data_IF_189365350920
#
_entry.id   IF_189365350920
#
_cell.length_a   1.000
_cell.length_b   1.000
_cell.length_c   1.000
_cell.angle_alpha   90.00
_cell.angle_beta   90.00
_cell.angle_gamma   90.00
#
_symmetry.space_group_name_H-M   'P 1'
#
loop_
_entity.id
_entity.type
_entity.pdbx_description
1 polymer ?
#
# COMPACT_ATOMS: atom_id res chain seq x y z
N UNK A 1 -14.58 14.48 -4.91
CA UNK A 1 -13.23 15.23 -4.54
C UNK A 1 -11.97 15.14 -5.43
N UNK A 2 -11.49 15.88 -5.83
CA UNK A 2 -10.56 15.93 -6.94
C UNK A 2 -8.79 15.63 -6.01
N UNK A 3 -8.35 14.74 -6.62
CA UNK A 3 -6.68 15.09 -5.54
C UNK A 3 -6.27 16.30 -6.05
N UNK A 4 -5.38 16.59 -4.93
CA UNK A 4 -3.96 17.87 -5.44
C UNK A 4 -3.10 17.04 -5.82
N UNK A 5 -2.89 15.67 -6.58
CA UNK A 5 -1.98 15.46 -7.40
C UNK A 5 -2.79 15.52 -8.91
N UNK A 6 -1.43 15.48 -9.77
CA UNK A 6 -2.10 15.15 -10.89
C UNK A 6 -1.72 14.06 -11.53
N UNK A 7 -3.03 13.82 -12.22
CA UNK A 7 -3.37 12.50 -12.97
C UNK A 7 -2.63 11.58 -13.42
N UNK A 8 -1.65 11.99 -13.96
CA UNK A 8 -0.69 11.47 -14.58
C UNK A 8 0.41 10.75 -13.78
N UNK A 9 1.01 11.40 -12.48
CA UNK A 9 1.51 10.91 -11.72
C UNK A 9 0.56 9.60 -10.87
N UNK A 10 -0.62 9.61 -10.78
CA UNK A 10 -1.19 8.31 -10.28
C UNK A 10 -1.11 7.05 -11.66
N UNK A 11 -1.24 7.49 -13.14
CA UNK A 11 -0.77 6.51 -14.18
C UNK A 11 0.24 6.40 -14.19
N UNK A 12 1.41 7.08 -13.70
CA UNK A 12 2.64 6.18 -13.98
C UNK A 12 3.26 5.40 -12.70
N UNK A 13 2.48 5.69 -11.46
CA UNK A 13 2.86 4.57 -10.50
C UNK A 13 2.08 3.63 -10.19
N UNK A 14 0.38 3.49 -10.75
CA UNK A 14 0.03 2.79 -10.70
C UNK A 14 0.33 1.16 -11.37
N UNK A 15 0.62 1.16 -12.23
CA UNK A 15 1.04 -0.11 -12.80
C UNK A 15 1.81 -1.03 -12.12
N UNK A 16 2.94 -0.42 -11.53
CA UNK A 16 4.21 -0.62 -10.85
C UNK A 16 3.48 -1.23 -9.48
N UNK A 17 2.66 -0.12 -8.73
CA UNK A 17 2.60 -0.61 -7.55
C UNK A 17 1.11 -1.43 -7.16
N UNK A 18 0.34 -1.60 -8.57
CA UNK A 18 -0.69 -2.70 -8.41
C UNK A 18 0.16 -4.40 -8.53
N UNK A 19 1.24 -4.40 -9.64
CA UNK A 19 1.94 -5.54 -9.07
C UNK A 19 2.60 -6.02 -8.00
N UNK A 20 3.02 -5.17 -7.30
CA UNK A 20 3.57 -5.20 -5.83
C UNK A 20 3.06 -5.47 -4.99
N UNK A 21 1.47 -4.63 -5.01
CA UNK A 21 0.94 -4.89 -3.92
C UNK A 21 -0.25 -6.38 -4.18
N UNK A 22 -0.41 -6.69 -5.28
CA UNK A 22 -0.73 -8.43 -5.58
C UNK A 22 0.35 -8.74 -4.72
N UNK A 23 1.81 -9.04 -5.44
CA UNK A 23 2.85 -9.25 -4.55
C UNK A 23 2.70 -10.03 -3.15
N UNK A 24 2.10 -8.46 -2.45
CA UNK A 24 2.70 -8.72 -1.04
C UNK A 24 1.20 -9.17 -0.49
N UNK A 25 0.18 -8.77 -1.10
CA UNK A 25 -0.93 -9.48 -0.70
C UNK A 25 -1.29 -11.21 -0.86
N UNK A 26 -0.46 -11.50 -1.76
CA UNK A 26 -0.45 -13.01 -1.96
C UNK A 26 0.36 -13.11 -0.84
N UNK A 27 1.85 -13.11 -0.49
CA UNK A 27 2.73 -13.23 0.38
C UNK A 27 1.81 -13.48 1.35
N UNK A 28 1.41 -11.65 1.74
CA UNK A 28 0.97 -12.26 3.30
C UNK A 28 -0.40 -12.90 3.55
N UNK A 29 -1.14 -13.33 3.22
CA UNK A 29 -2.03 -14.30 2.72
C UNK A 29 -1.39 -15.46 2.83
N UNK A 30 -0.71 -15.85 1.74
CA UNK A 30 -0.18 -17.29 2.34
C UNK A 30 0.89 -17.74 3.39
N UNK A 31 1.69 -16.59 3.62
CA UNK A 31 2.59 -16.82 4.53
C UNK A 31 2.48 -16.06 5.67
N UNK A 32 1.59 -14.86 6.04
CA UNK A 32 1.57 -14.26 6.67
C UNK A 32 2.83 -13.20 7.21
N UNK A 33 3.31 -13.26 6.12
CA UNK A 33 4.99 -12.32 5.51
C UNK A 33 4.96 -11.49 4.42
N UNK A 34 5.13 -10.10 4.62
CA UNK A 34 5.37 -9.33 3.55
C UNK A 34 7.02 -9.07 3.19
N UNK A 35 6.79 -9.35 2.37
CA UNK A 35 8.99 -9.72 2.14
C UNK A 35 9.92 -8.39 1.77
N UNK A 36 10.54 -7.96 2.51
CA UNK A 36 11.65 -7.18 2.35
C UNK A 36 11.79 -6.88 0.47
N UNK A 37 11.91 -8.01 0.31
CA UNK A 37 11.95 -7.21 -1.77
C UNK A 37 10.97 -6.65 -2.28
N UNK A 38 9.70 -6.91 -1.26
CA UNK A 38 8.46 -6.18 -1.85
C UNK A 38 8.93 -4.77 -1.33
N UNK A 39 8.81 -4.46 -0.39
CA UNK A 39 9.16 -2.93 0.47
C UNK A 39 10.11 -2.80 -0.24
N UNK A 40 11.05 -2.93 -0.44
CA UNK A 40 12.62 -2.40 -1.11
C UNK A 40 12.18 -1.86 -2.77
N UNK A 41 11.62 -2.59 -3.56
CA UNK A 41 10.60 -2.93 -5.05
C UNK A 41 9.87 -1.57 -4.72
N UNK A 42 8.80 -1.18 -3.88
CA UNK A 42 8.17 -0.41 -4.22
C UNK A 42 9.01 1.07 -3.50
N UNK A 43 10.04 1.12 -2.77
CA UNK A 43 10.72 1.74 -2.40
C UNK A 43 11.35 2.63 -3.86
N UNK A 44 11.94 1.94 -4.64
CA UNK A 44 12.80 1.57 -5.97
C UNK A 44 11.62 2.15 -6.80
N UNK A 45 10.51 1.79 -6.93
CA UNK A 45 9.21 2.22 -7.91
C UNK A 45 9.45 3.88 -8.02
N UNK A 46 8.99 4.44 -5.81
CA UNK A 46 8.78 5.98 -5.71
C UNK A 46 10.40 6.74 -6.51
N UNK A 47 11.16 6.09 -6.24
CA UNK A 47 12.47 6.78 -6.23
C UNK A 47 13.02 6.91 -8.08
N UNK A 48 12.75 5.93 -8.64
CA UNK A 48 12.94 5.74 -10.29
C UNK A 48 11.91 6.34 -10.91
N UNK A 49 10.28 6.07 -11.04
CA UNK A 49 9.34 6.77 -11.41
C UNK A 49 8.89 8.05 -10.94
N UNK A 50 9.04 8.55 -9.24
CA UNK A 50 8.96 9.70 -8.95
C UNK A 50 10.40 10.42 -9.73
N UNK A 51 11.58 9.86 -9.79
CA UNK A 51 12.63 11.05 -10.53
C UNK A 51 12.34 10.93 -12.70
N UNK A 52 11.70 9.94 -12.81
CA UNK A 52 10.95 10.45 -13.98
C UNK A 52 9.91 11.04 -14.54
N UNK A 53 9.28 11.72 -13.06
CA UNK A 53 8.08 12.28 -13.02
C UNK A 53 8.85 13.88 -12.97
N UNK A 54 9.53 14.03 -11.85
CA UNK A 54 10.34 15.13 -12.09
C UNK A 54 11.13 15.60 -13.29
N UNK A 55 11.86 14.70 -13.75
CA UNK A 55 12.57 15.15 -15.81
C UNK A 55 11.35 15.31 -16.41
N UNK A 56 10.05 14.84 -16.58
CA UNK A 56 8.92 15.12 -17.12
C UNK A 56 8.15 16.85 -16.60
N UNK A 57 8.26 17.28 -15.57
CA UNK A 57 7.73 18.11 -15.17
C UNK A 57 6.59 18.07 -14.33
N UNK A 58 6.23 16.73 -14.19
CA UNK A 58 5.01 16.37 -13.61
C UNK A 58 4.85 16.76 -11.90
N UNK A 59 5.48 16.44 -11.16
CA UNK A 59 5.85 16.78 -9.64
C UNK A 59 7.28 18.02 -9.87
N UNK A 60 7.40 18.79 -8.81
CA UNK A 60 8.38 19.68 -8.63
C UNK A 60 9.64 18.60 -7.79
N UNK A 61 11.17 18.58 -8.04
CA UNK A 61 11.78 18.00 -7.44
C UNK A 61 11.86 18.25 -5.90
N UNK A 62 11.36 20.06 -5.30
CA UNK A 62 11.38 19.87 -3.76
C UNK A 62 10.39 19.14 -3.43
N UNK A 63 8.67 18.94 -3.94
CA UNK A 63 7.73 17.72 -3.71
C UNK A 63 8.16 16.68 -3.59
N UNK A 64 8.69 16.13 -4.51
CA UNK A 64 8.95 15.08 -4.86
C UNK A 64 10.34 14.27 -3.17
N UNK A 65 11.24 15.20 -3.60
CA UNK A 65 11.96 15.20 -2.11
C UNK A 65 11.14 14.93 -0.91
N UNK A 66 10.58 15.95 -0.59
CA UNK A 66 9.76 15.91 0.30
C UNK A 66 9.19 14.82 0.82
N UNK A 67 8.44 14.15 0.37
CA UNK A 67 7.84 13.08 0.57
C UNK A 67 8.43 12.02 0.96
N UNK A 68 10.14 12.00 0.63
CA UNK A 68 10.81 11.07 1.56
C UNK A 68 10.85 11.66 3.01
N UNK A 69 10.17 12.29 3.36
CA UNK A 69 9.65 12.80 5.09
C UNK A 69 8.87 11.71 5.39
N UNK A 70 7.79 11.89 4.38
CA UNK A 70 6.74 11.07 5.17
C UNK A 70 6.77 9.42 5.10
N UNK A 71 7.67 8.85 4.52
CA UNK A 71 8.74 7.30 4.21
C UNK A 71 9.28 7.44 5.85
N UNK A 72 9.95 8.71 6.13
CA UNK A 72 10.94 8.69 7.39
C UNK A 72 9.83 8.77 8.80
N UNK A 73 8.60 9.63 8.69
CA UNK A 73 7.74 9.48 9.84
C UNK A 73 6.93 8.29 9.96
N UNK A 74 6.75 7.90 8.58
CA UNK A 74 5.65 6.94 8.97
C UNK A 74 6.57 5.10 9.28
N UNK A 75 7.47 5.30 8.81
CA UNK A 75 8.67 4.51 9.49
C UNK A 75 8.55 4.13 10.56
N UNK A 76 9.13 5.95 11.67
CA UNK A 76 9.30 5.95 12.80
C UNK A 76 8.05 5.26 13.78
N UNK A 77 7.07 6.09 13.11
CA UNK A 77 5.76 5.40 13.81
C UNK A 77 5.82 4.28 13.68
N UNK A 78 5.32 3.35 12.59
CA UNK A 78 5.27 1.98 12.70
C UNK A 78 6.43 0.81 13.66
N UNK A 79 8.18 1.30 13.78
CA UNK A 79 8.87 1.13 14.79
C UNK A 79 8.44 1.77 16.09
N UNK A 80 7.88 2.37 16.32
CA UNK A 80 7.24 2.56 18.23
C UNK A 80 5.87 1.60 17.64
N UNK A 81 5.36 1.56 16.75
CA UNK A 81 3.74 0.40 17.40
C UNK A 81 4.42 -0.37 16.87
N UNK A 82 5.55 -0.94 16.48
CA UNK A 82 6.16 -2.42 15.92
C UNK A 82 6.74 -3.00 17.39
N UNK A 83 7.00 -2.06 18.19
CA UNK A 83 7.97 -2.25 19.48
C UNK A 83 7.06 -2.12 20.61
N UNK A 84 5.70 -1.35 20.49
CA UNK A 84 4.43 -2.23 21.41
C UNK A 84 3.68 -2.82 21.27
N UNK A 85 3.92 -4.03 20.08
CA UNK A 85 3.11 -5.01 19.83
C UNK A 85 2.38 -4.85 19.27
N UNK A 86 1.86 -3.58 18.36
CA UNK A 86 0.24 -2.96 17.74
C UNK A 86 0.32 -3.62 16.57
N UNK A 87 1.04 -3.82 15.49
CA UNK A 87 1.47 -3.83 14.42
C UNK A 87 2.50 -5.01 13.53
N UNK A 88 2.52 -5.29 12.62
CA UNK A 88 3.88 -6.40 12.33
C UNK A 88 4.92 -5.58 11.63
N UNK A 89 6.40 -5.98 11.85
CA UNK A 89 7.23 -5.59 11.35
C UNK A 89 7.09 -5.27 9.98
N UNK A 90 6.67 -6.00 8.58
CA UNK A 90 6.69 -6.02 7.57
C UNK A 90 5.08 -5.01 7.33
N UNK A 91 4.35 -5.12 7.93
CA UNK A 91 3.23 -3.86 8.06
C UNK A 91 3.88 -2.62 8.05
N UNK A 92 4.63 -2.40 9.01
CA UNK A 92 4.98 -0.89 8.83
C UNK A 92 6.10 -0.46 8.11
N UNK A 93 6.87 -1.75 7.23
CA UNK A 93 7.26 -1.43 6.30
C UNK A 93 6.96 -1.12 4.87
N UNK A 94 6.14 -1.59 4.80
CA UNK A 94 5.90 -1.56 3.66
C UNK A 94 4.56 0.12 3.50
N UNK A 95 3.61 0.29 4.95
CA UNK A 95 3.66 1.24 5.22
C UNK A 95 4.11 2.33 4.61
N UNK A 96 5.34 2.29 5.56
CA UNK A 96 6.31 2.96 5.07
C UNK A 96 6.40 3.60 3.77
N UNK A 97 6.37 2.35 2.85
CA UNK A 97 7.10 2.60 1.34
C UNK A 97 6.27 2.85 0.57
N UNK A 98 4.67 3.05 0.82
CA UNK A 98 3.77 3.70 0.18
C UNK A 98 3.59 4.78 0.52
N UNK A 99 3.64 5.72 1.68
CA UNK A 99 3.82 6.32 2.58
C UNK A 99 3.96 7.56 1.38
N UNK A 100 5.30 7.73 0.35
CA UNK A 100 5.57 8.72 -0.64
C UNK A 100 4.83 8.90 -1.92
N UNK A 101 4.09 7.97 -2.19
CA UNK A 101 2.84 7.49 -3.14
C UNK A 101 1.76 8.76 -3.11
N UNK A 102 1.04 8.93 -1.38
CA UNK A 102 0.23 10.10 -0.93
C UNK A 102 0.44 11.53 -0.70
N UNK A 103 -0.06 11.90 -1.52
CA UNK A 103 0.31 13.47 -1.02
C UNK A 103 -0.33 14.17 0.15
N UNK A 104 0.06 14.88 1.06
CA UNK A 104 -0.47 15.38 2.19
C UNK A 104 -1.73 16.51 2.29
N UNK A 105 -1.89 16.96 1.41
CA UNK A 105 -3.29 17.45 1.41
C UNK A 105 -4.47 16.26 0.66
N UNK A 106 -4.03 15.48 0.25
CA UNK A 106 -5.06 13.65 0.10
C UNK A 106 -5.43 13.01 1.57
N UNK A 107 -4.78 13.52 2.86
CA UNK A 107 -4.23 12.61 3.62
C UNK A 107 -6.07 12.24 4.16
N UNK A 108 -6.82 13.14 3.82
CA UNK A 108 -8.37 12.60 4.50
C UNK A 108 -8.89 11.75 3.15
N UNK A 109 -8.80 11.82 1.92
CA UNK A 109 -9.22 11.04 0.98
C UNK A 109 -8.56 9.59 0.87
N UNK A 110 -7.27 9.63 1.19
CA UNK A 110 -6.20 8.54 1.75
C UNK A 110 -6.73 7.60 2.87
N UNK A 111 -7.25 8.46 3.85
CA UNK A 111 -7.80 7.52 5.73
C UNK A 111 -8.74 7.22 4.78
N UNK A 112 -9.90 7.80 4.02
CA UNK A 112 -10.99 6.80 3.61
C UNK A 112 -10.66 5.58 3.25
N UNK A 113 -10.21 5.59 1.87
CA UNK A 113 -10.15 4.83 1.23
C UNK A 113 -9.45 3.68 1.68
N UNK A 114 -8.68 4.07 2.60
CA UNK A 114 -7.90 3.00 3.65
C UNK A 114 -9.04 2.30 4.59
N UNK A 115 -9.81 3.25 5.26
CA UNK A 115 -10.86 2.65 6.30
C UNK A 115 -12.02 1.31 4.97
N UNK A 116 -12.29 1.97 4.97
CA UNK A 116 -12.38 0.76 2.98
C UNK A 116 -11.92 0.12 2.51
N UNK A 117 -10.72 -0.27 2.62
CA UNK A 117 -10.57 -0.96 2.09
C UNK A 117 -9.73 -2.52 3.58
N UNK A 118 -9.71 -1.48 4.56
CA UNK A 118 -9.36 -2.47 5.89
C UNK A 118 -10.64 -3.04 6.38
N UNK A 119 -11.81 -2.23 5.97
CA UNK A 119 -13.29 -2.74 6.14
C UNK A 119 -13.73 -4.23 5.40
N UNK A 120 -13.77 -3.68 3.79
CA UNK A 120 -13.49 -4.56 2.75
C UNK A 120 -12.63 -5.84 2.66
N UNK A 121 -11.40 -5.25 2.88
CA UNK A 121 -10.68 -6.73 3.15
C UNK A 121 -10.90 -7.57 4.24
N UNK A 122 -11.52 -6.94 5.38
CA UNK A 122 -11.82 -8.15 6.70
C UNK A 122 -12.28 -8.58 6.37
N UNK A 123 -13.48 -8.42 6.13
CA UNK A 123 -14.50 -8.97 5.62
C UNK A 123 -14.70 -10.20 4.21
N UNK A 124 -14.34 -9.72 3.41
CA UNK A 124 -14.07 -10.71 2.46
C UNK A 124 -12.94 -11.83 2.94
N UNK A 125 -11.91 -11.43 3.75
CA UNK A 125 -11.11 -12.46 3.86
C UNK A 125 -11.85 -13.48 4.74
N UNK A 126 -12.89 -13.12 5.69
CA UNK A 126 -13.57 -13.53 6.80
C UNK A 126 -14.13 -14.74 6.14
N UNK A 127 -14.80 -13.90 5.15
CA UNK A 127 -16.18 -15.07 4.42
C UNK A 127 -15.30 -15.98 3.60
N UNK A 128 -13.95 -15.39 2.61
CA UNK A 128 -13.00 -16.11 2.18
C UNK A 128 -12.87 -17.79 2.91
N UNK A 129 -12.16 -17.33 3.76
CA UNK A 129 -12.24 -18.09 5.13
C UNK A 129 -12.80 -19.54 5.37
N UNK A 130 -13.93 -19.31 5.22
CA UNK A 130 -15.28 -19.84 5.52
C UNK A 130 -15.93 -20.69 4.60
N UNK A 131 -15.61 -20.30 3.27
CA UNK A 131 -16.02 -20.68 1.79
C UNK A 131 -15.00 -21.95 1.60
N UNK A 132 -15.48 -23.38 1.26
CA UNK A 132 -14.45 -24.28 1.09
C UNK A 132 -14.05 -24.33 -0.14
N UNK A 133 -14.58 -23.96 -1.07
CA UNK A 133 -14.09 -23.94 -2.66
C UNK A 133 -13.22 -22.79 -2.79
N UNK A 134 -12.88 -21.51 -1.98
CA UNK A 134 -12.28 -20.82 -2.10
C UNK A 134 -10.83 -21.24 -1.35
N UNK A 135 -10.62 -22.05 0.11
CA UNK A 135 -9.66 -23.00 0.48
C UNK A 135 -9.12 -24.25 -0.23
N UNK A 136 -10.04 -24.24 -0.75
CA UNK A 136 -9.51 -25.78 -2.05
C UNK A 136 -8.83 -25.24 -3.27
N UNK A 137 -8.62 -24.29 -3.50
CA UNK A 137 -8.04 -23.16 -4.57
C UNK A 137 -6.85 -22.75 -4.19
N UNK A 138 -6.61 -22.62 -3.14
CA UNK A 138 -5.32 -22.11 -2.46
C UNK A 138 -5.11 -22.55 -1.33
N UNK A 139 -4.96 -24.00 -1.36
CA UNK A 139 -4.83 -24.86 0.16
C UNK A 139 -3.35 -24.35 0.38
N UNK A 140 -3.14 -24.80 1.59
CA UNK A 140 -1.73 -24.45 2.35
C UNK A 140 -1.62 -23.08 2.89
N UNK A 141 -2.40 -21.77 2.49
CA UNK A 141 -2.46 -20.44 2.95
C UNK A 141 -2.41 -20.47 4.65
N UNK A 142 -1.53 -19.60 5.37
CA UNK A 142 -1.80 -19.71 6.56
C UNK A 142 -2.52 -18.60 7.46
N UNK A 143 -2.74 -17.89 6.78
CA UNK A 143 -4.27 -16.82 6.90
C UNK A 143 -5.42 -17.63 6.67
N UNK A 144 -5.92 -19.10 6.77
CA UNK A 144 -6.56 -19.99 6.89
C UNK A 144 -6.89 -20.58 7.87
N UNK A 145 -5.51 -20.65 8.63
CA UNK A 145 -5.59 -21.24 9.70
C UNK A 145 -5.39 -19.99 10.81
N UNK A 146 -4.61 -18.90 10.78
CA UNK A 146 -4.32 -18.21 12.28
C UNK A 146 -5.61 -16.91 12.20
N UNK A 147 -5.83 -16.54 13.22
CA UNK A 147 -6.94 -15.58 13.43
C UNK A 147 -6.60 -14.14 13.23
N UNK A 148 -5.30 -13.81 13.44
CA UNK A 148 -4.62 -12.63 13.09
C UNK A 148 -4.95 -12.53 11.19
N UNK A 149 -5.26 -10.95 10.72
CA UNK A 149 -5.22 -10.66 9.69
C UNK A 149 -4.36 -10.36 8.76
N UNK A 150 -4.09 -10.44 7.46
CA UNK A 150 -3.42 -10.42 6.49
C UNK A 150 -3.28 -9.19 6.14
N UNK A 151 -3.06 -8.13 6.92
CA UNK A 151 -2.81 -6.43 6.56
C UNK A 151 -2.53 -6.07 4.99
N UNK A 152 -1.25 -6.98 4.82
CA UNK A 152 -0.51 -6.60 3.47
C UNK A 152 -1.96 -6.56 2.29
N UNK A 153 -2.68 -7.24 2.33
CA UNK A 153 -4.42 -7.41 1.56
C UNK A 153 -4.33 -5.54 1.12
N UNK A 154 -4.83 -5.45 2.73
CA UNK A 154 -5.27 -4.26 2.60
C UNK A 154 -4.77 -2.76 2.43
N UNK A 155 -3.56 -2.77 3.07
CA UNK A 155 -2.49 -1.96 2.50
C UNK A 155 -1.95 -1.80 0.88
N UNK A 156 -2.26 -2.91 0.70
CA UNK A 156 -1.80 -3.07 -1.50
C UNK A 156 -3.15 -2.34 -1.75
N UNK A 157 -4.36 -3.09 -1.64
CA UNK A 157 -5.29 -2.27 -1.90
C UNK A 157 -5.60 -0.68 -1.86
N UNK A 158 -5.39 -0.65 -0.52
CA UNK A 158 -5.62 0.86 -0.13
C UNK A 158 -4.52 1.73 -1.29
N UNK A 159 -3.31 1.57 -1.52
CA UNK A 159 -2.43 2.18 -2.32
C UNK A 159 -2.53 2.43 -3.50
N UNK A 160 -3.09 1.01 -4.31
CA UNK A 160 -4.05 0.77 -6.00
C UNK A 160 -5.52 1.80 -5.83
N UNK A 161 -6.28 1.41 -4.82
CA UNK A 161 -7.79 2.45 -4.93
C UNK A 161 -6.92 3.78 -4.94
N UNK A 162 -5.78 4.36 -4.05
CA UNK A 162 -5.86 5.80 -3.87
C UNK A 162 -4.92 6.13 -5.40
N UNK A 163 -3.96 5.70 -5.88
CA UNK A 163 -3.57 5.78 -7.02
C UNK A 163 -4.40 6.13 -8.18
N UNK A 164 -5.35 4.71 -8.84
CA UNK A 164 -6.29 5.13 -9.49
C UNK A 164 -7.41 6.08 -9.01
N UNK A 165 -7.44 6.63 -7.84
CA UNK A 165 -8.50 7.77 -7.39
C UNK A 165 -7.79 8.43 -8.19
N UNK A 166 -6.25 8.96 -7.88
CA UNK A 166 -5.19 10.20 -8.33
C UNK A 166 -5.44 10.27 -9.96
N UNK A 167 -5.32 8.58 -10.60
CA UNK A 167 -5.61 8.92 -12.29
C UNK A 167 -6.77 9.75 -12.90
N UNK A 168 -7.88 9.11 -11.91
CA UNK A 168 -9.10 9.60 -12.32
C UNK A 168 -9.12 10.92 -12.01
N UNK A 169 -9.68 11.34 -10.97
CA UNK A 169 -9.46 12.92 -10.52
C UNK A 169 -8.32 13.87 -10.00
N UNK A 170 -7.23 13.96 -10.78
CA UNK A 170 -5.94 14.53 -10.55
C UNK A 170 -6.45 15.89 -11.10
N UNK A 171 -5.68 17.09 -10.99
CA UNK A 171 -5.55 18.34 -11.04
C UNK A 171 -4.57 18.51 -12.25
#
# INVERSE_FOLDING_TARGET
MMSVQPALLGLMFLPFAAVISVWVAISDMSRMKIPNKAVMALFGVYAVVGLAAVAMSVITLPDYLWRYVHLAVILLVGFVMNAAGLLGAGDAKFAAAMAPFVALGDLSVFAFIFAAAILGGFVLHRIAKRVSFVRAAVPGWESWERDDFPMGLCLGIGLVAYLAFVALTGV
#
